data_IF_686504794033
#
_entry.id   IF_686504794033
#
_cell.length_a   1.000
_cell.length_b   1.000
_cell.length_c   1.000
_cell.angle_alpha   90.00
_cell.angle_beta   90.00
_cell.angle_gamma   90.00
#
_symmetry.space_group_name_H-M   'P 1'
#
loop_
_entity.id
_entity.type
_entity.pdbx_description
1 polymer ?
#
# COMPACT_ATOMS: atom_id res chain seq x y z
N UNK A 1 7.94 14.97 25.66
CA UNK A 1 7.34 14.07 25.02
C UNK A 1 8.04 12.89 24.40
N UNK A 2 7.90 11.37 25.23
CA UNK A 2 9.05 10.53 24.23
C UNK A 2 7.76 10.05 23.16
N UNK A 3 8.40 10.18 21.40
CA UNK A 3 7.79 9.80 20.46
C UNK A 3 8.01 7.89 20.74
N UNK A 4 6.69 7.28 20.51
CA UNK A 4 6.62 6.24 20.79
C UNK A 4 7.13 5.86 19.02
N UNK A 5 8.62 4.78 19.65
CA UNK A 5 8.41 3.92 18.26
C UNK A 5 7.96 2.71 17.66
N UNK A 6 7.45 3.52 16.73
CA UNK A 6 6.32 2.08 15.93
C UNK A 6 7.10 1.39 14.94
N UNK A 7 8.01 0.47 15.82
CA UNK A 7 8.44 -0.46 14.60
C UNK A 7 7.46 -1.57 13.47
N UNK A 8 7.94 -1.27 12.32
CA UNK A 8 7.14 -1.78 11.04
C UNK A 8 6.50 -3.16 11.77
N UNK A 9 5.19 -3.28 11.62
CA UNK A 9 4.79 -4.70 12.00
C UNK A 9 4.47 -5.69 11.45
N UNK A 10 5.70 -6.02 10.17
CA UNK A 10 5.84 -6.43 9.36
C UNK A 10 7.35 -6.82 8.72
N UNK A 11 7.74 -7.96 7.82
CA UNK A 11 8.76 -8.17 7.21
C UNK A 11 8.10 -8.15 5.54
N UNK A 12 8.74 -7.17 4.62
CA UNK A 12 8.37 -7.61 3.18
C UNK A 12 10.46 -7.43 2.53
N UNK A 13 10.33 -8.21 1.52
CA UNK A 13 11.71 -8.41 0.95
C UNK A 13 11.71 -9.66 0.12
N UNK A 14 12.64 -9.53 -0.90
CA UNK A 14 12.67 -10.03 -1.79
C UNK A 14 12.66 -12.11 -1.43
N UNK A 15 12.73 -12.73 -2.23
CA UNK A 15 13.19 -14.45 -1.86
C UNK A 15 13.83 -14.49 -2.96
N UNK A 16 15.33 -15.15 -2.52
CA UNK A 16 16.24 -15.53 -3.59
C UNK A 16 16.09 -17.28 -3.52
N UNK A 17 15.93 -17.53 -4.63
CA UNK A 17 15.91 -19.04 -4.85
C UNK A 17 17.21 -19.47 -5.50
N UNK A 18 17.58 -20.58 -4.75
CA UNK A 18 19.08 -21.40 -5.56
C UNK A 18 19.11 -22.53 -5.38
N UNK A 19 19.80 -23.17 -5.88
CA UNK A 19 19.72 -24.90 -6.05
C UNK A 19 20.07 -25.31 -4.69
N UNK A 20 20.28 -24.13 -3.40
CA UNK A 20 20.31 -25.02 -1.84
C UNK A 20 18.90 -24.20 -1.18
N UNK A 21 18.19 -23.93 -1.89
CA UNK A 21 16.98 -23.47 -1.71
C UNK A 21 16.32 -22.44 -1.71
N UNK A 22 15.02 -21.92 -0.66
CA UNK A 22 14.95 -20.66 -0.97
C UNK A 22 15.21 -20.11 0.40
N UNK A 23 16.02 -18.29 0.34
CA UNK A 23 15.98 -17.34 1.61
C UNK A 23 15.60 -16.10 1.37
N UNK A 24 14.28 -15.88 2.25
CA UNK A 24 13.76 -14.38 2.42
C UNK A 24 15.22 -13.40 3.18
N UNK A 25 14.92 -12.65 2.59
CA UNK A 25 15.46 -11.45 2.59
C UNK A 25 14.75 -9.92 3.08
N UNK A 26 14.69 -9.47 4.12
CA UNK A 26 13.75 -8.53 4.97
C UNK A 26 14.46 -7.72 4.65
N UNK A 27 12.97 -6.78 4.48
CA UNK A 27 13.81 -5.38 4.40
C UNK A 27 14.32 -4.45 5.66
N UNK A 28 15.46 -4.11 6.26
CA UNK A 28 16.06 -3.58 7.29
C UNK A 28 14.87 -2.05 7.39
N UNK A 29 13.93 -1.90 7.96
CA UNK A 29 12.79 -0.71 7.76
C UNK A 29 13.56 0.75 8.91
N UNK A 30 13.67 1.57 8.83
CA UNK A 30 14.12 2.79 9.99
C UNK A 30 12.93 2.38 11.33
N UNK A 31 13.93 2.80 12.14
CA UNK A 31 12.64 2.71 13.64
C UNK A 31 11.64 3.90 13.95
N UNK A 32 12.06 4.80 13.20
CA UNK A 32 11.03 6.00 13.73
C UNK A 32 10.10 6.32 12.38
N UNK A 33 8.61 6.21 12.77
CA UNK A 33 8.00 6.63 11.54
C UNK A 33 8.29 7.51 10.28
N UNK A 34 8.11 8.62 10.86
CA UNK A 34 8.93 9.90 9.87
C UNK A 34 10.13 9.14 8.82
N UNK A 35 10.85 8.14 9.41
CA UNK A 35 11.78 7.59 8.40
C UNK A 35 11.68 6.92 7.58
N UNK A 36 10.78 5.83 8.31
CA UNK A 36 10.02 5.09 7.21
C UNK A 36 8.97 5.57 6.32
N UNK A 37 8.18 6.47 6.49
CA UNK A 37 7.43 7.38 5.95
C UNK A 37 8.37 7.73 4.58
N UNK A 38 9.73 8.50 4.66
CA UNK A 38 10.39 9.36 4.07
C UNK A 38 11.23 8.02 2.90
N UNK A 39 11.23 6.83 3.46
CA UNK A 39 12.22 6.15 2.85
C UNK A 39 11.10 5.27 1.89
N UNK A 40 9.53 5.08 2.36
CA UNK A 40 8.47 4.97 1.54
C UNK A 40 8.11 6.10 0.29
N UNK A 41 8.41 7.24 0.72
CA UNK A 41 7.86 8.22 -0.50
C UNK A 41 9.07 8.41 -1.54
N UNK A 42 10.36 8.01 -0.93
CA UNK A 42 11.37 7.72 -1.61
C UNK A 42 11.25 6.89 -2.64
N UNK A 43 10.76 5.63 -2.46
CA UNK A 43 10.69 4.36 -3.29
C UNK A 43 9.58 4.43 -4.31
N UNK A 44 8.96 5.18 -3.29
CA UNK A 44 7.52 5.39 -4.85
C UNK A 44 7.85 6.27 -5.78
N UNK A 45 8.33 7.22 -5.27
CA UNK A 45 8.80 8.53 -6.37
C UNK A 45 9.62 7.81 -6.96
N UNK A 46 10.84 7.17 -7.14
CA UNK A 46 11.89 6.25 -7.87
C UNK A 46 11.40 5.08 -8.82
N UNK A 47 10.21 4.41 -8.26
CA UNK A 47 8.95 3.61 -8.55
C UNK A 47 7.74 4.04 -9.75
N UNK A 48 7.53 5.12 -9.77
CA UNK A 48 6.68 5.24 -10.13
C UNK A 48 6.37 5.58 -11.40
N UNK A 49 7.43 5.18 -12.33
CA UNK A 49 7.64 4.98 -13.69
C UNK A 49 6.39 4.71 -14.71
N UNK A 50 5.12 3.45 -13.61
CA UNK A 50 4.18 3.08 -14.05
C UNK A 50 2.84 4.31 -13.89
N UNK A 51 3.28 5.31 -12.85
CA UNK A 51 1.87 6.50 -12.86
C UNK A 51 1.91 7.51 -13.52
N UNK A 52 0.76 7.59 -14.01
CA UNK A 52 0.68 8.73 -14.94
C UNK A 52 0.88 10.55 -14.48
N UNK A 53 1.65 10.18 -13.27
CA UNK A 53 1.81 11.45 -12.39
C UNK A 53 3.66 11.55 -12.56
N UNK A 54 4.00 12.41 -13.14
CA UNK A 54 5.36 12.55 -13.29
C UNK A 54 5.70 13.50 -11.79
N UNK A 55 6.64 13.01 -11.10
CA UNK A 55 7.11 13.16 -9.52
C UNK A 55 8.53 13.86 -9.54
N UNK A 56 8.30 15.07 -9.84
CA UNK A 56 9.84 16.04 -10.37
C UNK A 56 10.28 16.05 -8.39
N UNK A 57 10.05 16.61 -7.36
CA UNK A 57 10.69 16.97 -6.52
C UNK A 57 9.27 16.45 -5.59
N UNK A 58 9.96 15.98 -3.81
CA UNK A 58 9.45 15.87 -2.65
C UNK A 58 9.86 16.08 -1.60
N UNK A 59 9.00 16.72 -0.72
CA UNK A 59 9.29 17.39 0.77
C UNK A 59 8.26 16.42 1.82
N UNK A 60 9.04 16.42 3.32
CA UNK A 60 8.11 16.12 4.23
C UNK A 60 7.77 16.98 5.27
N UNK A 61 6.62 16.93 5.48
CA UNK A 61 6.19 18.26 6.26
C UNK A 61 6.13 17.90 7.70
N UNK A 62 6.59 18.32 8.64
CA UNK A 62 7.07 18.33 10.32
C UNK A 62 6.06 18.63 10.82
N UNK A 63 5.19 20.03 10.16
CA UNK A 63 3.76 20.30 11.45
C UNK A 63 2.65 21.06 10.14
N UNK A 64 2.55 20.04 9.21
CA UNK A 64 0.92 20.52 8.13
C UNK A 64 -0.02 18.87 8.39
N UNK A 65 -1.26 19.30 8.00
CA UNK A 65 -2.13 18.51 8.02
C UNK A 65 -1.85 17.67 7.03
N UNK A 66 -0.70 17.86 6.07
CA UNK A 66 -0.14 16.55 5.26
C UNK A 66 0.84 15.76 5.22
N UNK A 67 1.23 14.80 5.57
CA UNK A 67 2.54 14.35 5.69
C UNK A 67 3.62 14.34 4.72
N UNK A 68 3.37 14.77 3.17
CA UNK A 68 4.02 15.07 1.97
C UNK A 68 3.33 16.36 1.11
N UNK A 69 4.57 17.23 0.36
CA UNK A 69 4.54 18.27 -0.05
C UNK A 69 5.10 17.57 -1.57
N UNK A 70 4.38 16.91 -2.71
CA UNK A 70 4.96 16.96 -3.83
C UNK A 70 4.95 17.91 -5.02
N UNK A 71 6.17 18.14 -5.86
CA UNK A 71 5.34 18.83 -7.06
C UNK A 71 5.44 17.91 -7.83
N UNK A 72 4.68 17.96 -9.14
CA UNK A 72 4.76 17.14 -10.20
C UNK A 72 4.41 17.81 -11.84
N UNK A 73 4.26 17.39 -12.87
CA UNK A 73 3.82 18.06 -13.82
C UNK A 73 2.84 18.65 -13.74
N UNK A 74 1.64 18.52 -13.11
CA UNK A 74 0.50 19.42 -13.03
C UNK A 74 0.25 20.08 -11.70
N UNK A 75 1.55 20.71 -10.87
CA UNK A 75 1.63 21.38 -10.17
C UNK A 75 2.10 20.69 -8.51
N UNK A 76 1.59 21.46 -7.79
CA UNK A 76 1.77 21.37 -6.04
C UNK A 76 1.07 20.64 -5.81
N UNK A 77 0.96 19.13 -5.38
CA UNK A 77 -0.16 18.32 -4.71
C UNK A 77 0.28 17.66 -3.37
N UNK A 78 -0.76 17.72 -2.19
CA UNK A 78 -0.45 16.76 -1.32
C UNK A 78 -0.69 15.64 -0.96
N UNK A 79 0.58 15.00 -0.47
CA UNK A 79 0.41 13.64 -0.10
C UNK A 79 0.31 13.11 1.17
N UNK A 80 -0.74 12.36 1.61
CA UNK A 80 -1.04 11.62 2.49
C UNK A 80 -0.91 10.35 2.30
N UNK A 81 -0.30 9.51 3.32
CA UNK A 81 0.06 8.37 3.54
C UNK A 81 -0.87 7.06 4.19
N UNK A 82 -1.26 6.21 3.67
CA UNK A 82 -1.68 5.13 4.69
C UNK A 82 -0.93 3.68 4.59
N UNK A 83 -0.81 3.42 5.71
CA UNK A 83 -0.08 1.86 5.91
C UNK A 83 -0.98 0.74 5.94
N UNK A 84 -0.79 -0.16 5.34
CA UNK A 84 -1.25 -1.22 5.48
C UNK A 84 -0.96 -2.14 6.57
N UNK A 85 -1.51 -1.92 7.30
CA UNK A 85 -0.76 -2.93 8.38
C UNK A 85 -1.40 -3.91 9.05
N UNK A 86 -1.28 -5.42 9.58
CA UNK A 86 -1.50 -6.22 10.70
C UNK A 86 -3.36 -6.08 10.44
N UNK A 87 -4.34 -6.71 10.75
CA UNK A 87 -5.49 -6.30 11.62
C UNK A 87 -5.49 -6.49 12.78
N UNK A 88 -5.98 -5.02 13.44
CA UNK A 88 -5.54 -4.82 15.19
C UNK A 88 -5.18 -6.07 16.20
N UNK A 89 -6.22 -6.84 15.59
CA UNK A 89 -5.87 -8.24 16.41
C UNK A 89 -4.65 -9.32 15.94
N UNK A 90 -3.97 -8.88 14.83
CA UNK A 90 -2.39 -9.50 14.78
C UNK A 90 -1.39 -8.80 15.08
N UNK A 91 -1.61 -8.10 16.06
CA UNK A 91 -0.03 -7.69 16.68
C UNK A 91 0.79 -8.65 17.49
N UNK A 92 2.07 -8.61 16.28
CA UNK A 92 3.16 -10.31 16.67
C UNK A 92 3.58 -10.86 15.59
N UNK A 93 3.98 -11.07 15.32
CA UNK A 93 5.50 -11.92 14.28
C UNK A 93 4.69 -12.47 13.70
N UNK A 94 4.88 -12.73 12.17
CA UNK A 94 4.95 -13.27 11.32
C UNK A 94 3.62 -14.49 11.15
N UNK A 95 3.87 -15.34 12.33
CA UNK A 95 3.31 -16.93 12.58
C UNK A 95 2.10 -16.84 12.55
N UNK A 96 1.71 -15.27 12.79
CA UNK A 96 0.07 -15.54 13.01
C UNK A 96 -0.58 -14.49 11.90
N UNK A 97 0.48 -14.51 10.66
CA UNK A 97 -0.19 -13.62 9.34
C UNK A 97 -1.22 -15.24 8.90
N UNK A 98 -2.76 -14.93 8.49
CA UNK A 98 -3.44 -15.42 7.76
C UNK A 98 -2.91 -16.64 6.87
N UNK A 99 -2.63 -17.81 6.97
CA UNK A 99 -2.72 -18.80 5.87
C UNK A 99 -3.64 -18.62 4.87
N UNK A 100 -4.34 -18.27 4.89
CA UNK A 100 -5.81 -17.49 3.95
C UNK A 100 -6.55 -16.45 3.63
N UNK A 101 -6.73 -15.63 2.86
CA UNK A 101 -7.54 -14.47 3.21
C UNK A 101 -8.66 -14.48 2.12
N UNK A 102 -10.01 -13.57 2.21
CA UNK A 102 -10.69 -13.36 1.02
C UNK A 102 -10.38 -12.04 0.58
N UNK A 103 -9.88 -12.20 -0.37
CA UNK A 103 -9.43 -10.91 -1.77
C UNK A 103 -10.49 -9.85 -1.45
N UNK A 104 -12.32 -10.08 -1.67
CA UNK A 104 -13.14 -9.57 -1.40
C UNK A 104 -13.33 -8.34 0.42
N UNK A 105 -13.36 -9.40 1.26
CA UNK A 105 -13.01 -8.67 2.41
C UNK A 105 -11.95 -7.57 2.59
N UNK A 106 -10.71 -8.44 2.30
CA UNK A 106 -9.17 -7.53 2.25
C UNK A 106 -9.76 -5.72 1.77
N UNK A 107 -9.98 -6.14 0.03
CA UNK A 107 -10.40 -4.91 -0.90
C UNK A 107 -11.45 -3.82 0.17
N UNK A 108 -11.88 -4.32 0.84
CA UNK A 108 -13.59 -4.04 1.65
C UNK A 108 -12.77 -3.14 2.81
N UNK A 109 -12.02 -4.05 3.33
CA UNK A 109 -11.20 -3.30 4.76
C UNK A 109 -10.44 -2.24 4.01
N UNK A 110 -9.50 -1.99 3.28
CA UNK A 110 -8.57 -1.01 2.69
C UNK A 110 -9.39 0.30 1.98
N UNK A 111 -10.74 -0.35 1.49
CA UNK A 111 -11.72 0.83 0.96
C UNK A 111 -12.90 1.40 2.26
N UNK A 112 -13.20 0.86 3.62
CA UNK A 112 -13.19 1.45 4.75
C UNK A 112 -12.40 2.48 5.02
N UNK A 113 -10.99 2.00 5.27
CA UNK A 113 -9.96 3.13 5.82
C UNK A 113 -9.45 4.34 4.82
N UNK A 114 -9.51 3.92 3.46
CA UNK A 114 -9.65 5.10 2.13
C UNK A 114 -10.88 6.13 2.46
N UNK A 115 -12.18 5.76 3.07
CA UNK A 115 -13.25 6.62 3.03
C UNK A 115 -13.06 7.24 4.26
N UNK A 116 -12.52 6.46 5.54
CA UNK A 116 -12.61 7.31 6.75
C UNK A 116 -11.53 8.69 6.69
N UNK A 117 -10.53 7.89 6.07
CA UNK A 117 -9.30 9.09 5.77
C UNK A 117 -10.08 10.26 4.61
N UNK A 118 -10.57 9.82 3.68
CA UNK A 118 -11.29 10.93 2.56
C UNK A 118 -11.97 11.79 3.76
N UNK A 119 -12.60 11.39 4.56
CA UNK A 119 -13.90 12.39 5.16
C UNK A 119 -13.22 13.53 6.40
N UNK A 120 -11.72 13.32 6.09
CA UNK A 120 -11.07 14.85 7.01
C UNK A 120 -10.77 15.51 6.17
N UNK A 121 -11.12 15.51 4.76
CA UNK A 121 -10.24 16.31 3.71
C UNK A 121 -11.62 17.13 2.54
N UNK A 122 -12.34 17.06 3.43
CA UNK A 122 -14.30 17.63 2.35
C UNK A 122 -14.03 18.79 2.44
N UNK A 123 -14.16 19.22 1.27
CA UNK A 123 -14.09 20.67 0.83
C UNK A 123 -13.29 21.45 0.20
N UNK A 124 -12.72 22.63 -0.35
CA UNK A 124 -11.87 23.33 -0.91
C UNK A 124 -10.35 22.95 -1.51
N UNK A 125 -10.19 22.07 -0.53
CA UNK A 125 -8.83 21.71 -0.61
C UNK A 125 -8.69 19.92 -1.29
N UNK A 126 -9.38 19.61 -1.40
CA UNK A 126 -9.83 18.16 -1.97
C UNK A 126 -8.84 17.99 -3.17
N UNK A 127 -9.24 19.18 -4.31
CA UNK A 127 -8.43 18.72 -5.80
C UNK A 127 -7.07 18.74 -5.68
N UNK A 128 -6.21 18.78 -5.31
CA UNK A 128 -4.71 18.50 -4.96
C UNK A 128 -4.65 17.33 -3.95
N UNK A 129 -4.73 16.37 -3.29
CA UNK A 129 -4.60 15.50 -2.21
C UNK A 129 -4.79 14.38 -3.18
N UNK A 130 -3.45 13.55 -2.89
CA UNK A 130 -2.93 12.44 -3.28
C UNK A 130 -3.02 11.33 -1.91
N UNK A 131 -3.13 10.08 -2.47
CA UNK A 131 -2.72 9.32 -1.26
C UNK A 131 -2.25 8.17 -1.60
N UNK A 132 -1.11 8.35 -0.85
CA UNK A 132 -0.18 6.15 -1.16
C UNK A 132 -0.46 5.86 -0.23
N UNK A 133 -1.15 4.79 -0.47
CA UNK A 133 -1.37 3.53 0.12
C UNK A 133 -0.09 2.61 0.18
N UNK A 134 0.61 2.13 1.21
CA UNK A 134 1.89 1.36 1.34
C UNK A 134 1.96 0.25 2.29
N UNK A 135 2.74 -0.48 1.82
CA UNK A 135 2.46 -2.07 2.71
C UNK A 135 4.04 -2.31 3.37
N UNK A 136 4.28 -2.84 4.37
CA UNK A 136 5.47 -2.95 4.91
C UNK A 136 5.61 -4.73 5.74
N UNK A 137 4.41 -5.21 5.32
CA UNK A 137 4.47 -6.84 5.22
C UNK A 137 3.55 -7.56 3.99
N UNK A 138 4.35 -8.54 3.62
CA UNK A 138 4.27 -9.35 2.64
C UNK A 138 2.69 -10.46 2.35
N UNK A 139 2.17 -10.45 3.85
CA UNK A 139 1.21 -11.02 4.52
C UNK A 139 -0.23 -10.01 3.15
N UNK A 140 0.13 -8.99 2.93
CA UNK A 140 -1.22 -7.69 2.71
C UNK A 140 -0.43 -7.49 1.11
N UNK A 141 0.45 -8.11 0.60
CA UNK A 141 0.78 -7.58 -0.65
C UNK A 141 -0.66 -7.51 -1.74
N UNK A 142 -1.03 -6.99 -2.48
CA UNK A 142 -2.36 -6.65 -3.23
C UNK A 142 -1.83 -7.42 -4.31
N UNK A 143 -3.23 -8.25 -4.25
CA UNK A 143 -3.40 -9.55 -5.40
C UNK A 143 -4.19 -8.71 -6.45
N UNK A 144 -4.12 -9.27 -8.01
CA UNK A 144 -4.97 -8.24 -9.15
C UNK A 144 -6.12 -8.70 -8.83
N UNK A 145 -7.24 -8.86 -7.36
CA UNK A 145 -8.33 -9.20 -7.46
C UNK A 145 -8.79 -8.02 -6.69
N UNK A 146 -8.03 -7.75 -5.52
CA UNK A 146 -7.95 -6.80 -4.36
C UNK A 146 -7.68 -4.99 -5.04
N UNK A 147 -6.81 -5.21 -6.01
CA UNK A 147 -6.57 -3.90 -6.78
C UNK A 147 -7.75 -3.62 -8.22
N UNK A 148 -8.24 -5.17 -8.54
CA UNK A 148 -9.64 -4.17 -9.42
C UNK A 148 -10.79 -4.09 -8.48
N UNK A 149 -11.25 -4.86 -7.36
CA UNK A 149 -11.97 -4.13 -6.30
C UNK A 149 -11.85 -3.04 -5.79
N UNK A 150 -10.88 -2.46 -5.51
CA UNK A 150 -10.70 -1.05 -5.17
C UNK A 150 -10.75 -0.05 -5.66
N UNK A 151 -10.25 -0.43 -7.44
CA UNK A 151 -10.18 0.41 -8.36
C UNK A 151 -12.25 0.59 -9.25
N UNK A 152 -12.47 -0.37 -8.70
CA UNK A 152 -14.14 -0.38 -9.06
C UNK A 152 -14.89 0.62 -7.90
N UNK A 153 -14.84 -0.03 -6.50
CA UNK A 153 -15.21 0.77 -5.78
C UNK A 153 -15.12 2.19 -5.67
N UNK A 154 -13.53 2.46 -5.74
CA UNK A 154 -13.21 4.45 -5.72
C UNK A 154 -13.54 4.84 -7.65
N UNK A 155 -13.59 4.15 -8.10
CA UNK A 155 -14.63 4.94 -9.48
C UNK A 155 -15.86 5.09 -9.33
N UNK A 156 -16.43 4.46 -8.47
CA UNK A 156 -17.92 4.58 -8.10
C UNK A 156 -18.69 5.17 -6.93
N UNK A 157 -17.68 5.46 -6.40
CA UNK A 157 -17.75 6.14 -5.09
C UNK A 157 -17.31 7.64 -4.95
N UNK A 158 -17.60 8.65 -4.25
CA UNK A 158 -16.94 10.01 -3.92
C UNK A 158 -16.24 9.91 -2.98
N UNK A 159 -14.94 10.53 -2.95
CA UNK A 159 -14.15 11.01 -2.03
C UNK A 159 -13.31 11.83 -2.51
N UNK A 160 -12.37 12.44 -1.53
CA UNK A 160 -11.54 13.76 -1.26
C UNK A 160 -9.79 13.48 -2.20
N UNK A 161 -9.91 12.01 -2.92
CA UNK A 161 -8.17 12.31 -3.05
C UNK A 161 -8.33 12.51 -5.17
N UNK A 162 -7.81 12.99 -5.38
CA UNK A 162 -7.61 13.23 -6.84
C UNK A 162 -6.45 11.99 -7.20
N UNK A 163 -5.80 11.35 -6.70
CA UNK A 163 -5.18 10.36 -6.90
C UNK A 163 -4.82 9.50 -5.66
N UNK A 164 -5.31 7.77 -5.95
CA UNK A 164 -4.77 7.04 -4.94
C UNK A 164 -3.47 5.99 -5.55
N UNK A 165 -2.46 5.67 -5.00
CA UNK A 165 -1.64 4.87 -5.35
C UNK A 165 -0.97 3.74 -4.24
N UNK A 166 -0.95 2.73 -4.44
CA UNK A 166 -0.15 1.78 -4.06
C UNK A 166 1.32 1.22 -3.71
N UNK A 167 1.51 1.43 -3.13
CA UNK A 167 3.36 0.84 -3.17
C UNK A 167 3.34 -0.07 -2.29
N UNK A 168 4.07 -1.20 -2.66
CA UNK A 168 5.12 -2.27 -2.20
C UNK A 168 6.26 -2.31 -2.30
N UNK A 169 7.18 -2.18 -1.43
CA UNK A 169 8.78 -2.05 -1.83
C UNK A 169 8.95 -3.69 -2.24
N UNK A 170 9.89 -4.15 -2.72
CA UNK A 170 10.23 -5.53 -3.10
C UNK A 170 11.96 -5.78 -2.57
N UNK A 171 12.76 -4.39 -2.44
CA UNK A 171 14.02 -3.90 -1.80
C UNK A 171 14.17 -2.95 -1.62
N UNK A 172 15.05 -2.59 -1.24
CA UNK A 172 15.81 -0.94 -0.63
C UNK A 172 15.72 -0.08 -1.73
N UNK A 173 15.72 -0.58 -3.11
CA UNK A 173 15.91 0.02 -4.02
C UNK A 173 14.71 -0.08 -4.81
N UNK A 174 14.30 -1.24 -5.07
CA UNK A 174 12.62 -1.42 -6.39
C UNK A 174 11.54 -1.75 -4.92
N UNK A 175 10.79 -1.44 -6.10
CA UNK A 175 9.17 -1.48 -5.51
C UNK A 175 8.22 -1.63 -6.79
N UNK A 176 7.31 -2.36 -6.53
CA UNK A 176 5.52 -1.99 -7.47
C UNK A 176 4.85 -0.84 -6.90
N UNK A 177 4.96 -0.04 -8.06
CA UNK A 177 3.30 1.32 -8.05
C UNK A 177 2.71 1.00 -8.79
N UNK A 178 0.83 0.93 -8.36
CA UNK A 178 -0.30 0.66 -8.66
C UNK A 178 -0.53 2.01 -8.49
N UNK A 179 -1.18 2.01 -9.71
CA UNK A 179 -2.30 3.35 -9.53
C UNK A 179 -4.11 2.78 -9.50
N UNK A 180 -4.25 3.35 -7.85
CA UNK A 180 -5.62 2.63 -7.82
C UNK A 180 -6.75 3.70 -8.28
N UNK A 181 -6.93 4.72 -8.43
CA UNK A 181 -7.36 5.61 -9.09
C UNK A 181 -6.94 7.42 -9.12
N UNK A 182 -7.31 8.05 -10.14
CA UNK A 182 -8.92 7.44 -11.22
C UNK A 182 -8.29 6.04 -12.50
N UNK A 183 -9.52 5.37 -12.32
CA UNK A 183 -9.65 4.55 -13.25
C UNK A 183 -10.90 5.07 -14.13
N UNK A 184 -11.13 4.53 -15.46
CA UNK A 184 -12.48 5.06 -16.16
C UNK A 184 -12.98 4.19 -16.25
N UNK A 185 -14.32 5.09 -15.59
CA UNK A 185 -15.29 3.72 -15.57
C UNK A 185 -15.96 3.08 -16.26
N UNK A 186 -15.72 3.25 -17.83
CA UNK A 186 -15.81 2.09 -18.96
C UNK A 186 -15.47 0.89 -18.80
N UNK A 187 -13.84 0.65 -18.18
CA UNK A 187 -13.70 -0.57 -17.91
C UNK A 187 -14.36 -1.05 -16.82
N UNK A 188 -15.26 -0.90 -16.42
CA UNK A 188 -16.28 -1.60 -15.19
C UNK A 188 -17.17 -1.89 -15.52
N UNK A 189 -17.68 -1.96 -17.36
CA UNK A 189 -19.10 -2.63 -17.27
C UNK A 189 -19.18 -3.62 -17.66
N UNK A 190 -20.35 -4.40 -16.85
CA UNK A 190 -20.08 -5.81 -16.37
C UNK A 190 -18.83 -6.33 -15.59
N UNK A 191 -18.36 -5.77 -14.55
CA UNK A 191 -17.70 -6.00 -13.65
C UNK A 191 -18.57 -6.54 -12.75
N UNK A 192 -18.65 -7.46 -11.95
CA UNK A 192 -19.81 -7.77 -10.83
C UNK A 192 -18.17 -7.89 -9.89
N UNK A 193 -18.56 -7.23 -8.87
CA UNK A 193 -17.43 -7.95 -7.69
C UNK A 193 -18.05 -8.52 -6.57
N UNK A 194 -19.51 -9.26 -6.78
CA UNK A 194 -19.80 -9.94 -5.57
C UNK A 194 -19.29 -11.27 -6.65
N UNK A 195 -19.11 -10.80 -7.67
CA UNK A 195 -18.49 -13.04 -8.11
C UNK A 195 -16.98 -13.06 -6.97
N UNK A 196 -16.43 -12.52 -6.42
CA UNK A 196 -15.04 -12.44 -5.98
C UNK A 196 -15.40 -12.72 -4.21
N UNK A 197 -16.48 -12.54 -3.97
CA UNK A 197 -16.81 -12.72 -2.39
C UNK A 197 -16.30 -14.14 -1.81
N UNK A 198 -16.06 -15.00 -2.46
CA UNK A 198 -15.83 -16.59 -2.03
C UNK A 198 -14.96 -17.08 -2.29
N UNK A 199 -14.21 -16.24 -3.52
CA UNK A 199 -12.43 -16.45 -3.69
C UNK A 199 -11.76 -16.42 -2.77
N UNK A 200 -10.61 -17.57 -2.21
CA UNK A 200 -9.43 -17.33 -1.73
C UNK A 200 -8.34 -17.25 -1.96
N UNK A 201 -7.67 -16.47 -0.97
CA UNK A 201 -6.14 -16.43 -2.03
C UNK A 201 -5.30 -17.38 -0.48
N UNK A 202 -4.24 -17.95 -0.67
CA UNK A 202 -3.29 -19.16 0.37
C UNK A 202 -1.97 -18.16 0.25
N UNK A 203 -1.71 -17.42 1.13
CA UNK A 203 -0.60 -17.09 1.63
C UNK A 203 0.53 -18.30 2.02
N UNK A 204 1.45 -18.17 1.25
CA UNK A 204 2.74 -18.82 1.28
C UNK A 204 3.57 -18.20 2.02
N UNK A 205 4.00 -18.32 3.40
CA UNK A 205 4.97 -17.85 4.18
C UNK A 205 6.07 -17.82 3.46
N UNK A 206 6.99 -17.02 2.77
CA UNK A 206 8.09 -17.14 3.22
C UNK A 206 9.49 -17.64 3.88
N UNK A 207 8.75 -17.35 5.21
CA UNK A 207 9.72 -18.03 6.15
C UNK A 207 9.73 -19.52 6.50
N UNK A 208 8.65 -19.92 5.90
CA UNK A 208 8.28 -21.55 6.02
C UNK A 208 8.65 -22.38 5.03
N UNK A 209 9.99 -21.95 4.04
CA UNK A 209 10.50 -22.47 2.77
C UNK A 209 11.43 -23.08 4.16
N UNK A 210 12.45 -22.32 4.62
CA UNK A 210 13.69 -22.87 5.12
C UNK A 210 13.53 -24.59 5.67
N UNK A 211 12.40 -25.02 5.32
CA UNK A 211 12.25 -26.42 6.49
C UNK A 211 11.58 -27.38 5.18
N UNK A 212 11.98 -26.90 4.14
CA UNK A 212 11.65 -27.88 2.83
C UNK A 212 12.82 -28.59 2.40
N UNK A 213 14.35 -28.55 3.50
CA UNK A 213 15.16 -28.93 2.90
C UNK A 213 15.24 -30.67 3.20
N UNK A 214 14.70 -31.57 2.00
CA UNK A 214 14.98 -32.86 2.07
C UNK A 214 16.29 -33.28 1.82
#
# INVERSE_FOLDING_TARGET
MSKSLKKPTGAIGPTCISARGAEFLPIAFPRVKEEIEKFIVQGFVKNAGAVPLAILSHKQNLQNDFDFTIETTEGIKFLELMEIAPLENLRGAYEMAPSSYKPYDFAEYIFAKVNRKSGKYWGARSSNICLLIYITDWAFTLSQTVVALLQYWLAHQSHSFQYIFCYSPIDIESGVSNLIYPTPIKFWKGFDPNKYRENIVHNLSPLKWEHCRG
#
